data_IF_767923562168
#
_entry.id   IF_767923562168
#
_cell.length_a   1.000
_cell.length_b   1.000
_cell.length_c   1.000
_cell.angle_alpha   90.00
_cell.angle_beta   90.00
_cell.angle_gamma   90.00
#
_symmetry.space_group_name_H-M   'P 1'
#
loop_
_entity.id
_entity.type
_entity.pdbx_description
1 polymer ?
#
# COMPACT_ATOMS: atom_id res chain seq x y z
N UNK A 1 -42.27 23.30 78.69
CA UNK A 1 -41.27 22.05 77.91
C UNK A 1 -41.58 21.31 77.14
N UNK A 2 -41.65 20.58 76.28
CA UNK A 2 -41.72 19.69 74.72
C UNK A 2 -42.69 19.95 74.15
N UNK A 3 -42.20 20.76 72.73
CA UNK A 3 -41.56 19.76 71.89
C UNK A 3 -42.23 19.17 71.00
N UNK A 4 -42.69 19.28 69.72
CA UNK A 4 -43.12 18.21 68.63
C UNK A 4 -43.06 18.64 67.61
N UNK A 5 -41.86 19.02 66.81
CA UNK A 5 -41.05 18.00 65.96
C UNK A 5 -41.75 18.53 64.07
N UNK A 6 -40.61 18.87 63.55
CA UNK A 6 -40.88 18.93 62.01
C UNK A 6 -41.03 18.05 61.36
N UNK A 7 -42.17 18.40 60.56
CA UNK A 7 -42.30 17.14 59.59
C UNK A 7 -41.57 17.24 58.05
N UNK A 8 -40.76 16.50 57.59
CA UNK A 8 -39.64 16.57 56.45
C UNK A 8 -40.46 16.22 54.82
N UNK A 9 -40.66 17.16 54.56
CA UNK A 9 -41.29 16.81 52.72
C UNK A 9 -40.11 16.02 52.18
N UNK A 10 -40.23 15.03 51.85
CA UNK A 10 -39.37 14.26 51.03
C UNK A 10 -39.69 14.20 49.64
N UNK A 11 -39.41 15.22 48.65
CA UNK A 11 -39.40 15.58 47.32
C UNK A 11 -39.19 14.28 46.41
N UNK A 12 -39.69 13.75 45.91
CA UNK A 12 -38.89 12.19 44.94
C UNK A 12 -39.05 12.98 43.47
N UNK A 13 -37.92 13.27 43.10
CA UNK A 13 -37.74 13.79 42.00
C UNK A 13 -37.56 12.49 40.62
N UNK A 14 -38.28 12.38 40.17
CA UNK A 14 -38.57 10.94 38.86
C UNK A 14 -37.47 11.66 37.83
N UNK A 15 -36.58 10.93 37.76
CA UNK A 15 -35.84 11.20 36.98
C UNK A 15 -35.57 10.11 35.42
N UNK A 16 -36.50 10.94 34.26
CA UNK A 16 -36.71 10.35 33.76
C UNK A 16 -35.71 10.15 32.40
N UNK A 17 -34.43 9.22 32.32
CA UNK A 17 -33.66 9.46 31.61
C UNK A 17 -34.43 9.31 29.97
N UNK A 18 -34.26 9.85 29.16
CA UNK A 18 -34.31 10.16 27.70
C UNK A 18 -32.76 9.38 27.21
N UNK A 19 -33.31 7.86 26.91
CA UNK A 19 -31.86 7.32 26.15
C UNK A 19 -31.85 7.74 24.70
N UNK A 20 -31.40 9.07 24.31
CA UNK A 20 -31.08 8.97 23.09
C UNK A 20 -30.14 7.93 22.35
N UNK A 21 -30.74 6.99 21.42
CA UNK A 21 -29.44 6.47 20.63
C UNK A 21 -29.14 7.31 19.55
N UNK A 22 -27.86 8.05 19.90
CA UNK A 22 -26.90 8.67 19.13
C UNK A 22 -26.72 7.16 17.81
N UNK A 23 -27.70 7.60 16.68
CA UNK A 23 -26.98 6.67 15.47
C UNK A 23 -25.84 7.56 15.18
N UNK A 24 -24.07 7.34 15.56
CA UNK A 24 -22.74 7.72 15.09
C UNK A 24 -22.87 7.13 13.92
N UNK A 25 -22.78 8.38 13.00
CA UNK A 25 -22.78 8.25 11.69
C UNK A 25 -21.45 7.74 11.44
N UNK A 26 -20.51 6.90 10.74
CA UNK A 26 -19.06 6.79 10.16
C UNK A 26 -18.86 8.34 10.61
N UNK A 27 -17.38 8.35 10.78
CA UNK A 27 -16.76 9.26 10.66
C UNK A 27 -15.93 9.41 9.29
N UNK A 28 -15.91 9.98 8.53
CA UNK A 28 -15.27 9.83 7.14
C UNK A 28 -13.72 10.31 7.30
N UNK A 29 -12.38 9.96 7.40
CA UNK A 29 -11.19 10.10 7.92
C UNK A 29 -10.88 10.97 6.23
N UNK A 30 -9.65 11.93 6.63
CA UNK A 30 -9.16 12.44 5.22
C UNK A 30 -8.54 11.58 4.82
N UNK A 31 -8.35 11.52 3.25
CA UNK A 31 -7.69 10.84 2.69
C UNK A 31 -5.99 11.35 2.50
N UNK A 32 -5.01 10.65 2.62
CA UNK A 32 -3.56 11.09 3.74
C UNK A 32 -2.23 10.99 2.32
N UNK A 33 -1.68 12.36 1.48
CA UNK A 33 -1.02 12.13 1.02
C UNK A 33 0.85 12.39 1.75
N UNK A 34 1.29 11.53 1.13
CA UNK A 34 3.10 11.02 1.16
C UNK A 34 4.18 10.55 0.23
N UNK A 35 4.89 10.81 1.08
CA UNK A 35 6.47 10.42 0.06
C UNK A 35 6.80 9.18 1.00
N UNK A 36 7.25 8.23 0.11
CA UNK A 36 7.90 7.37 0.47
C UNK A 36 9.64 7.74 -0.29
N UNK A 37 10.95 7.53 0.44
CA UNK A 37 12.27 7.94 0.12
C UNK A 37 13.36 6.17 0.33
N UNK A 38 14.00 5.83 -0.92
CA UNK A 38 15.18 5.25 -0.31
C UNK A 38 14.87 3.87 0.36
N UNK A 39 13.62 3.29 -0.13
CA UNK A 39 12.97 1.97 -0.11
C UNK A 39 13.59 0.87 -0.97
N UNK A 40 14.74 0.28 0.00
CA UNK A 40 15.98 -0.54 -0.41
C UNK A 40 15.19 -1.82 -0.85
N UNK A 41 15.13 -2.33 -2.36
CA UNK A 41 14.65 -3.38 -2.74
C UNK A 41 16.12 -4.34 -3.48
N UNK A 42 16.56 -5.42 -1.73
CA UNK A 42 17.82 -5.78 -1.95
C UNK A 42 17.26 -7.21 -3.03
N UNK A 43 18.38 -7.76 -3.90
CA UNK A 43 18.41 -8.92 -4.62
C UNK A 43 19.81 -9.50 -5.23
N UNK A 44 19.58 -11.00 -4.71
CA UNK A 44 20.86 -11.37 -5.49
C UNK A 44 20.41 -12.52 -6.22
N UNK A 45 21.31 -12.84 -7.68
CA UNK A 45 21.42 -13.37 -8.67
C UNK A 45 22.36 -14.23 -8.73
N UNK A 46 22.02 -15.48 -8.60
CA UNK A 46 23.13 -17.30 -8.40
C UNK A 46 22.85 -16.93 -10.52
N UNK A 47 23.96 -16.82 -11.19
CA UNK A 47 24.11 -17.11 -12.17
C UNK A 47 24.98 -18.62 -12.50
N UNK A 48 25.13 -18.97 -11.52
CA UNK A 48 25.89 -20.49 -11.87
C UNK A 48 24.54 -21.41 -12.62
N UNK A 49 23.52 -21.26 -12.10
CA UNK A 49 22.61 -22.17 -12.98
C UNK A 49 22.03 -21.49 -14.27
N UNK A 50 21.42 -22.29 -14.91
CA UNK A 50 20.50 -21.57 -16.24
C UNK A 50 18.96 -22.23 -15.83
N UNK A 51 17.88 -21.16 -15.98
CA UNK A 51 18.00 -19.89 -15.93
C UNK A 51 18.57 -19.55 -14.74
N UNK A 52 19.64 -18.39 -14.48
CA UNK A 52 20.03 -17.77 -13.76
C UNK A 52 18.90 -17.04 -13.00
N UNK A 53 18.76 -17.58 -11.21
CA UNK A 53 18.11 -17.52 -9.89
C UNK A 53 18.08 -16.59 -9.22
N UNK A 54 17.17 -15.40 -9.44
CA UNK A 54 16.57 -14.29 -7.96
C UNK A 54 16.28 -14.92 -6.71
N UNK A 55 17.01 -14.42 -6.06
CA UNK A 55 16.65 -14.43 -4.04
C UNK A 55 16.95 -13.56 -3.57
N UNK A 56 16.85 -13.62 -2.29
CA UNK A 56 17.08 -12.45 -1.36
C UNK A 56 15.65 -11.81 -0.82
N UNK A 57 15.64 -11.18 0.65
CA UNK A 57 13.98 -10.81 0.75
C UNK A 57 13.43 -9.55 0.66
N UNK A 58 12.24 -9.83 0.50
CA UNK A 58 11.46 -8.73 -0.19
C UNK A 58 11.25 -7.80 1.22
N UNK A 59 11.12 -6.41 0.29
CA UNK A 59 10.87 -5.20 1.55
C UNK A 59 9.33 -4.97 1.24
N UNK A 60 8.31 -5.38 2.44
CA UNK A 60 7.47 -5.16 2.71
C UNK A 60 7.11 -3.64 3.41
N UNK A 61 5.96 -3.07 2.51
CA UNK A 61 5.85 -1.94 2.98
C UNK A 61 4.10 -1.71 3.19
N UNK A 62 3.90 -1.02 3.82
CA UNK A 62 2.49 -0.77 4.29
C UNK A 62 1.83 0.67 4.20
N UNK A 63 0.80 0.84 3.56
CA UNK A 63 0.43 2.39 3.14
C UNK A 63 -0.03 3.14 4.78
N UNK A 64 -0.72 1.71 5.14
CA UNK A 64 -1.24 2.40 6.67
C UNK A 64 -0.42 3.04 7.63
N UNK A 65 0.67 2.19 7.77
CA UNK A 65 2.14 3.05 8.38
C UNK A 65 2.62 3.87 7.90
N UNK A 66 2.70 4.03 6.45
CA UNK A 66 3.60 4.31 5.74
C UNK A 66 5.11 3.76 5.49
N UNK A 67 5.50 2.90 6.45
CA UNK A 67 6.89 2.58 6.65
C UNK A 67 7.19 0.73 6.02
N UNK A 68 8.81 0.61 6.18
CA UNK A 68 8.66 -0.54 5.94
C UNK A 68 8.64 -2.05 7.35
N UNK A 69 7.86 -2.54 6.59
CA UNK A 69 7.17 -3.63 8.06
C UNK A 69 7.92 -4.96 7.80
N UNK A 70 7.76 -5.79 8.71
CA UNK A 70 8.66 -7.63 8.93
C UNK A 70 7.56 -8.03 9.34
N UNK A 71 5.94 -8.25 9.60
CA UNK A 71 5.54 -8.68 9.86
C UNK A 71 3.83 -8.84 8.47
N UNK A 72 2.74 -9.45 8.74
CA UNK A 72 1.63 -9.64 7.95
C UNK A 72 0.96 -8.15 7.33
N UNK A 73 1.12 -6.82 8.12
CA UNK A 73 0.79 -5.88 7.83
C UNK A 73 1.11 -5.41 6.81
N UNK A 74 1.94 -5.48 5.27
CA UNK A 74 1.92 -5.61 4.46
C UNK A 74 1.05 -5.05 2.92
N UNK A 75 1.62 -4.43 2.35
CA UNK A 75 0.43 -4.34 1.39
C UNK A 75 1.10 -4.17 -0.02
N UNK A 76 2.42 -3.80 -0.51
CA UNK A 76 3.39 -4.29 -1.78
C UNK A 76 4.57 -4.79 -0.94
N UNK A 77 5.39 -5.37 -1.50
CA UNK A 77 6.76 -5.52 -1.86
C UNK A 77 7.63 -5.90 -2.33
N UNK A 78 8.69 -5.42 -2.21
CA UNK A 78 9.61 -4.98 -3.38
C UNK A 78 10.55 -5.91 -3.29
N UNK A 79 11.42 -6.19 -4.64
CA UNK A 79 12.76 -6.94 -4.92
C UNK A 79 13.39 -6.78 -6.17
N UNK A 80 14.41 -6.22 -6.53
CA UNK A 80 14.62 -5.47 -7.72
C UNK A 80 13.53 -4.79 -8.47
N UNK A 81 12.99 -4.95 -9.58
CA UNK A 81 11.97 -4.20 -10.27
C UNK A 81 10.52 -4.63 -10.07
N UNK A 82 10.71 -6.09 -9.21
CA UNK A 82 9.77 -6.87 -9.39
C UNK A 82 8.95 -6.15 -7.94
N UNK A 83 7.31 -6.09 -8.13
CA UNK A 83 6.55 -5.69 -7.21
C UNK A 83 5.27 -6.71 -6.56
N UNK A 84 5.30 -7.29 -5.75
CA UNK A 84 3.88 -8.19 -5.11
C UNK A 84 2.53 -7.29 -4.42
N UNK A 85 1.97 -7.77 -4.75
CA UNK A 85 0.68 -7.67 -3.62
C UNK A 85 0.67 -8.87 -2.66
N UNK A 86 0.47 -8.13 -1.21
CA UNK A 86 -0.19 -8.79 -0.62
C UNK A 86 -1.61 -9.48 -0.36
N UNK A 87 -2.21 -10.29 -2.01
CA UNK A 87 -3.18 -10.81 -2.21
C UNK A 87 -3.02 -11.95 -3.27
N UNK A 88 -3.95 -12.90 -3.60
CA UNK A 88 -3.94 -13.76 -4.05
C UNK A 88 -3.00 -14.87 -3.43
N UNK A 89 -2.07 -15.60 -4.42
CA UNK A 89 -1.33 -17.03 -4.32
C UNK A 89 0.19 -16.45 -4.45
N UNK A 90 0.81 -16.98 -3.77
CA UNK A 90 2.65 -17.07 -4.45
C UNK A 90 2.84 -17.17 -5.60
N UNK A 91 3.91 -16.86 -6.19
CA UNK A 91 4.35 -16.35 -7.44
C UNK A 91 4.73 -17.82 -7.77
N UNK A 92 5.87 -18.38 -6.65
CA UNK A 92 6.83 -19.53 -6.48
C UNK A 92 8.07 -19.14 -6.78
N UNK A 93 8.62 -17.62 -5.98
CA UNK A 93 9.50 -17.46 -5.88
C UNK A 93 10.47 -18.02 -4.88
N UNK A 94 11.87 -17.74 -4.72
CA UNK A 94 12.54 -17.82 -3.66
C UNK A 94 12.59 -16.49 -2.79
N UNK A 95 12.39 -17.12 -1.61
CA UNK A 95 12.37 -16.39 -0.44
C UNK A 95 10.80 -14.94 0.10
N UNK A 96 9.83 -15.33 -1.53
CA UNK A 96 8.78 -15.08 -1.27
C UNK A 96 7.74 -14.64 -0.32
N UNK A 97 7.10 -13.63 0.07
CA UNK A 97 6.93 -13.44 1.74
C UNK A 97 5.27 -14.24 1.55
N UNK A 98 4.53 -14.85 2.61
CA UNK A 98 2.89 -15.17 2.56
C UNK A 98 2.23 -14.56 2.18
N UNK A 99 0.80 -14.91 1.31
CA UNK A 99 0.17 -13.90 1.45
C UNK A 99 -1.25 -14.39 2.34
N UNK A 100 -1.37 -13.23 2.90
CA UNK A 100 -2.33 -13.07 3.90
C UNK A 100 -3.64 -12.14 4.18
N UNK A 101 -3.75 -11.73 2.91
CA UNK A 101 -4.73 -10.52 3.07
C UNK A 101 -5.58 -10.50 1.17
N UNK A 102 -6.27 -9.62 1.13
CA UNK A 102 -6.73 -10.17 -0.54
C UNK A 102 -6.37 -8.38 -1.29
N UNK A 103 -5.13 -8.47 -1.16
CA UNK A 103 -4.43 -6.98 -1.83
C UNK A 103 -4.47 -7.47 -3.11
N UNK A 104 -4.77 -6.57 -4.15
CA UNK A 104 -4.77 -6.48 -5.56
C UNK A 104 -3.89 -5.49 -6.18
N UNK A 105 -3.57 -4.96 -7.63
CA UNK A 105 -2.76 -3.72 -8.37
C UNK A 105 -3.65 -3.88 -9.40
N UNK A 106 -4.13 -2.63 -9.96
CA UNK A 106 -4.08 -2.11 -11.44
C UNK A 106 -3.69 -1.18 -12.05
N UNK A 107 -2.79 -1.36 -12.76
CA UNK A 107 -2.26 -0.02 -13.60
C UNK A 107 -2.46 0.78 -14.30
N UNK A 108 -2.89 1.85 -13.86
CA UNK A 108 -3.31 2.72 -14.76
C UNK A 108 -2.55 3.78 -15.85
N UNK A 109 -2.97 4.33 -16.93
CA UNK A 109 -2.11 5.20 -17.37
C UNK A 109 -2.61 6.53 -17.76
N UNK A 110 -2.48 7.42 -16.42
CA UNK A 110 -3.17 8.96 -16.37
C UNK A 110 -1.74 9.75 -15.53
N UNK A 111 -1.70 10.95 -15.43
CA UNK A 111 -1.30 11.65 -14.32
C UNK A 111 -1.19 11.03 -12.90
N UNK A 112 -0.55 11.26 -11.88
CA UNK A 112 -0.92 11.02 -10.76
C UNK A 112 -2.10 11.25 -10.23
N UNK A 113 -2.26 13.41 -10.20
CA UNK A 113 -3.46 14.02 -9.67
C UNK A 113 -4.50 13.83 -10.98
N UNK A 114 -4.55 13.38 -12.00
CA UNK A 114 -5.79 12.91 -12.61
C UNK A 114 -6.91 11.23 -11.93
N UNK A 115 -5.68 10.52 -11.28
CA UNK A 115 -6.68 9.39 -10.40
C UNK A 115 -7.21 9.52 -9.51
N UNK A 116 -8.28 10.52 -9.45
CA UNK A 116 -9.55 10.62 -8.04
C UNK A 116 -10.06 9.26 -7.74
N UNK A 117 -10.47 8.24 -8.06
CA UNK A 117 -10.96 7.17 -7.48
C UNK A 117 -10.22 5.88 -8.02
N UNK A 118 -10.48 4.90 -7.04
CA UNK A 118 -9.83 3.18 -7.68
C UNK A 118 -10.49 2.81 -9.04
N UNK A 119 -9.98 2.26 -9.56
CA UNK A 119 -10.65 1.61 -11.12
C UNK A 119 -12.00 0.68 -10.64
N UNK A 120 -12.58 0.42 -11.69
CA UNK A 120 -13.57 -0.73 -11.42
C UNK A 120 -12.80 -2.09 -11.03
N UNK A 121 -13.28 -3.42 -10.01
CA UNK A 121 -12.69 -4.24 -9.64
C UNK A 121 -12.08 -5.06 -10.49
N UNK A 122 -12.98 -5.40 -11.98
CA UNK A 122 -11.70 -6.01 -12.78
C UNK A 122 -10.76 -5.64 -13.43
N UNK A 123 -9.87 -4.24 -13.63
CA UNK A 123 -9.21 -3.81 -13.79
C UNK A 123 -7.76 -4.72 -12.38
N UNK A 124 -8.23 -5.18 -11.32
CA UNK A 124 -7.11 -5.72 -10.56
C UNK A 124 -6.68 -7.28 -10.82
N UNK A 125 -5.85 -7.37 -10.35
CA UNK A 125 -5.19 -8.50 -10.27
C UNK A 125 -4.38 -9.10 -9.17
N UNK A 126 -4.08 -10.02 -8.59
CA UNK A 126 -3.55 -10.69 -7.75
C UNK A 126 -2.12 -11.39 -8.48
N UNK A 127 -1.36 -11.43 -7.46
CA UNK A 127 -0.59 -12.51 -7.93
C UNK A 127 -0.79 -14.25 -7.45
N UNK A 128 -0.32 -14.98 -8.22
CA UNK A 128 -0.69 -16.53 -8.52
C UNK A 128 0.05 -17.18 -8.87
N UNK A 129 0.22 -18.49 -8.97
CA UNK A 129 1.53 -19.44 -9.68
C UNK A 129 2.10 -19.11 -10.49
N UNK A 130 3.30 -18.67 -11.07
CA UNK A 130 3.63 -18.51 -12.52
C UNK A 130 3.16 -16.96 -12.77
N UNK A 131 2.30 -16.20 -12.00
CA UNK A 131 1.47 -14.74 -12.66
C UNK A 131 1.39 -13.82 -11.51
N UNK A 132 2.34 -12.56 -12.16
CA UNK A 132 2.26 -11.61 -11.84
C UNK A 132 1.23 -10.53 -11.41
N UNK A 133 0.62 -9.45 -10.37
CA UNK A 133 -0.33 -8.63 -10.59
C UNK A 133 0.05 -7.46 -11.18
N UNK A 134 1.74 -7.45 -10.87
CA UNK A 134 2.00 -6.23 -11.87
C UNK A 134 2.87 -7.14 -13.31
N UNK A 135 2.79 -7.05 -14.70
CA UNK A 135 4.14 -7.65 -14.98
C UNK A 135 5.33 -7.05 -15.20
N UNK A 136 6.41 -7.99 -14.92
CA UNK A 136 7.76 -7.33 -15.38
C UNK A 136 8.71 -7.44 -16.57
N UNK A 137 9.66 -6.98 -16.32
CA UNK A 137 10.33 -6.49 -17.49
C UNK A 137 9.94 -5.02 -17.74
N UNK A 138 10.87 -4.81 -19.05
CA UNK A 138 11.15 -3.42 -19.79
C UNK A 138 9.92 -2.81 -20.13
N UNK A 139 9.09 -1.99 -20.07
CA UNK A 139 7.84 -1.54 -20.11
C UNK A 139 6.64 -2.48 -20.53
N UNK A 140 6.68 -3.49 -19.90
CA UNK A 140 5.56 -4.10 -19.16
C UNK A 140 4.63 -3.64 -18.13
N UNK A 141 5.46 -2.66 -16.80
CA UNK A 141 4.80 -2.13 -15.91
C UNK A 141 5.09 -0.62 -15.29
N UNK A 142 5.74 -0.66 -14.56
CA UNK A 142 6.16 1.02 -14.37
C UNK A 142 7.18 1.74 -14.32
N UNK A 143 8.41 0.92 -15.65
CA UNK A 143 9.91 0.66 -15.52
C UNK A 143 10.10 0.20 -17.21
N UNK A 144 11.07 1.51 -17.82
CA UNK A 144 11.53 0.64 -19.08
C UNK A 144 13.44 1.07 -18.59
N UNK A 145 13.88 -0.12 -19.34
CA UNK A 145 15.52 -0.25 -19.70
C UNK A 145 15.84 0.21 -20.73
N UNK A 146 17.00 0.86 -20.28
CA UNK A 146 17.98 1.26 -21.70
C UNK A 146 18.76 0.58 -22.47
N UNK A 147 18.79 -0.60 -22.20
CA UNK A 147 20.27 -1.80 -22.59
C UNK A 147 21.68 -1.21 -22.26
N UNK A 148 22.63 -2.00 -23.42
CA UNK A 148 24.18 -1.73 -23.17
C UNK A 148 23.99 0.00 -23.85
N UNK A 149 24.76 0.59 -23.18
CA UNK A 149 26.07 0.42 -22.42
C UNK A 149 25.64 1.23 -20.84
N UNK A 150 24.28 2.07 -20.96
CA UNK A 150 24.10 2.57 -19.59
C UNK A 150 23.24 1.97 -18.63
N UNK A 151 22.36 1.12 -18.97
CA UNK A 151 21.57 -0.40 -18.48
C UNK A 151 20.67 0.59 -17.33
N UNK A 152 20.56 1.65 -17.76
CA UNK A 152 19.89 2.26 -16.90
C UNK A 152 18.05 1.60 -16.63
N UNK A 153 17.13 2.14 -15.20
CA UNK A 153 16.05 1.90 -15.76
C UNK A 153 15.28 3.15 -14.96
N UNK A 154 14.02 2.99 -15.59
CA UNK A 154 13.82 4.84 -15.40
C UNK A 154 12.41 4.28 -15.24
N UNK A 155 11.54 4.97 -14.35
CA UNK A 155 10.24 4.99 -14.36
C UNK A 155 9.40 5.91 -15.73
N UNK A 156 8.73 4.90 -15.89
CA UNK A 156 7.44 5.44 -17.17
C UNK A 156 6.73 6.70 -16.80
N UNK A 157 6.54 7.63 -17.18
CA UNK A 157 5.96 8.68 -16.78
C UNK A 157 3.98 8.68 -17.12
N UNK A 158 3.36 8.82 -16.64
CA UNK A 158 2.08 8.07 -16.58
C UNK A 158 1.61 7.14 -16.06
N UNK A 159 2.34 6.30 -15.67
CA UNK A 159 2.17 4.71 -14.90
C UNK A 159 1.96 4.92 -13.33
N UNK A 160 0.58 4.72 -12.99
CA UNK A 160 0.20 4.91 -11.61
C UNK A 160 -0.18 3.58 -11.46
N UNK A 161 0.46 2.95 -10.24
CA UNK A 161 -0.08 1.85 -9.75
C UNK A 161 -1.23 2.32 -8.42
N UNK A 162 -2.46 1.73 -8.67
CA UNK A 162 -3.75 1.69 -7.66
C UNK A 162 -3.51 0.28 -7.17
N UNK A 163 -3.64 0.73 -5.85
CA UNK A 163 -3.72 -0.55 -4.99
C UNK A 163 -5.08 -0.73 -4.16
N UNK A 164 -5.31 -1.85 -3.91
CA UNK A 164 -6.16 -2.57 -3.06
C UNK A 164 -5.45 -3.20 -1.87
N UNK A 165 -4.92 -2.73 -0.93
CA UNK A 165 -4.43 -3.06 0.25
C UNK A 165 -4.80 -4.52 0.91
N UNK A 166 -4.21 -5.11 1.53
CA UNK A 166 -4.57 -6.59 2.22
C UNK A 166 -5.59 -6.19 3.15
N UNK A 167 -6.39 -5.33 3.35
CA UNK A 167 -7.22 -4.87 4.34
C UNK A 167 -8.73 -4.48 3.67
N UNK A 168 -8.41 -4.12 2.19
CA UNK A 168 -9.36 -3.67 1.98
C UNK A 168 -9.65 -2.27 1.77
N UNK A 169 -8.44 -1.06 1.73
CA UNK A 169 -8.06 0.33 1.31
C UNK A 169 -7.65 0.13 0.32
N UNK A 170 -7.51 1.49 -0.44
CA UNK A 170 -6.85 2.18 -1.69
C UNK A 170 -5.93 2.89 -1.40
N UNK A 171 -5.18 2.59 -2.24
CA UNK A 171 -3.76 3.32 -2.37
C UNK A 171 -3.66 4.04 -3.67
N UNK A 172 -2.97 5.10 -4.09
CA UNK A 172 -2.52 5.19 -5.72
C UNK A 172 -0.69 5.49 -5.13
N UNK A 173 0.00 4.75 -6.00
CA UNK A 173 1.35 5.01 -6.32
C UNK A 173 1.97 5.64 -7.81
N UNK A 174 2.69 6.40 -7.29
CA UNK A 174 3.88 6.83 -8.58
C UNK A 174 5.13 6.64 -8.33
N UNK A 175 5.99 5.92 -8.71
CA UNK A 175 7.18 5.79 -8.75
C UNK A 175 8.27 6.81 -9.34
N UNK A 176 8.95 7.52 -8.90
CA UNK A 176 9.46 8.38 -9.24
C UNK A 176 11.07 8.44 -9.38
N UNK A 177 11.98 7.25 -8.62
CA UNK A 177 13.27 6.98 -8.51
C UNK A 177 13.29 5.08 -8.33
N UNK A 178 14.29 4.76 -8.59
CA UNK A 178 15.12 3.46 -8.84
C UNK A 178 16.18 3.20 -8.00
N UNK A 179 16.85 4.56 -7.80
CA UNK A 179 18.36 4.69 -7.36
C UNK A 179 18.50 5.63 -6.23
N UNK A 180 19.16 5.54 -5.61
CA UNK A 180 19.32 6.12 -3.91
C UNK A 180 19.44 7.61 -4.17
N UNK A 181 18.94 8.41 -3.13
CA UNK A 181 18.45 9.88 -2.90
C UNK A 181 18.38 10.43 -4.38
N UNK A 182 17.53 9.23 -5.36
CA UNK A 182 17.21 9.63 -6.48
C UNK A 182 18.07 10.16 -7.42
N UNK A 183 19.26 10.03 -7.55
CA UNK A 183 20.52 9.95 -8.23
C UNK A 183 20.86 8.69 -9.25
N UNK A 184 20.47 8.54 -10.41
CA UNK A 184 20.33 7.60 -11.63
C UNK A 184 21.88 7.75 -11.93
N UNK A 185 22.72 8.81 -11.85
CA UNK A 185 24.08 8.79 -12.43
C UNK A 185 25.24 7.92 -11.79
N UNK A 186 24.43 7.01 -10.69
CA UNK A 186 25.75 5.98 -10.09
C UNK A 186 24.76 4.58 -10.27
N UNK A 187 24.70 4.11 -11.20
CA UNK A 187 24.78 2.72 -11.06
C UNK A 187 24.70 1.66 -9.75
N UNK A 188 25.47 1.93 -9.14
CA UNK A 188 25.71 0.88 -7.52
C UNK A 188 24.23 1.77 -6.74
N UNK A 189 23.95 2.89 -7.20
CA UNK A 189 22.79 3.40 -6.35
C UNK A 189 21.11 3.01 -6.70
N UNK A 190 21.49 1.47 -7.48
CA UNK A 190 20.29 1.11 -8.21
C UNK A 190 19.66 0.55 -6.53
N UNK A 191 18.16 -0.12 -6.89
CA UNK A 191 17.46 -0.56 -5.86
C UNK A 191 17.14 0.03 -4.90
N UNK A 192 16.78 1.08 -5.05
CA UNK A 192 15.98 1.95 -3.61
C UNK A 192 14.97 3.01 -4.54
N UNK A 193 13.90 2.41 -4.54
CA UNK A 193 12.78 3.39 -4.74
C UNK A 193 12.14 4.49 -3.96
N UNK A 194 12.10 5.45 -4.65
CA UNK A 194 11.22 6.67 -4.10
C UNK A 194 10.07 7.09 -4.83
N UNK A 195 8.74 6.91 -4.36
CA UNK A 195 7.48 7.31 -4.79
C UNK A 195 6.64 8.02 -3.99
N UNK A 196 5.72 9.20 -4.71
CA UNK A 196 4.51 9.36 -4.13
C UNK A 196 3.43 8.42 -4.04
N UNK A 197 2.64 8.41 -2.83
CA UNK A 197 1.37 7.77 -2.95
C UNK A 197 0.12 8.70 -1.94
N UNK A 198 -0.68 8.07 -2.46
CA UNK A 198 -2.41 8.36 -1.57
C UNK A 198 -2.72 7.44 -1.32
N UNK A 199 -3.15 7.19 -0.13
CA UNK A 199 -4.30 6.18 0.79
C UNK A 199 -5.44 7.03 1.30
N UNK A 200 -6.20 5.90 1.01
CA UNK A 200 -7.43 6.24 2.12
C UNK A 200 -7.81 5.41 2.93
N UNK A 201 -7.66 5.83 3.90
CA UNK A 201 -8.14 5.25 5.68
C UNK A 201 -9.41 4.38 5.51
N UNK A 202 -10.16 5.25 4.60
CA UNK A 202 -12.14 4.65 4.92
C UNK A 202 -12.14 2.79 3.93
N UNK A 203 -12.22 1.78 4.95
CA UNK A 203 -12.32 0.62 4.51
C UNK A 203 -13.58 0.54 3.35
N UNK A 204 -12.68 0.17 2.16
CA UNK A 204 -14.16 0.04 0.83
C UNK A 204 -14.69 1.50 0.11
N UNK A 205 -13.77 2.28 0.80
CA UNK A 205 -14.01 4.15 -0.03
C UNK A 205 -12.83 3.95 -1.06
N UNK A 206 -13.46 4.22 -2.46
CA UNK A 206 -12.53 3.96 -3.19
C UNK A 206 -12.00 5.32 -3.54
N UNK A 207 -12.38 6.74 -3.05
CA UNK A 207 -11.74 8.02 -3.08
C UNK A 207 -9.91 8.07 -3.03
N UNK A 208 -9.94 8.81 -3.77
CA UNK A 208 -7.93 9.06 -3.81
C UNK A 208 -7.75 10.52 -3.35
N UNK A 209 -8.58 11.19 -2.92
CA UNK A 209 -8.67 12.74 -2.74
C UNK A 209 -9.07 13.03 -2.03
#
# INVERSE_FOLDING_TARGET
MRNLKSILVLAFFAIIATSCSKNEEPTVEPVVSKKATNIYAPATSDRSVNPPVESGKFTKFSFKTGTVVTDNSWDIAFRATTILVNGGKKIGLVDEPERTGDGALALETSTFGSILEAPTNNNFKQDAPGAYALLTGSNNGWYSYSGPPTHTISPIAGKVLVIKTNDGHYAKVEILSYYKDSDSSKPANARYYTFNYVYNPNKGDKSLQ
#
